data_IF_417992678161
#
_entry.id   IF_417992678161
#
_cell.length_a   1.000
_cell.length_b   1.000
_cell.length_c   1.000
_cell.angle_alpha   90.00
_cell.angle_beta   90.00
_cell.angle_gamma   90.00
#
_symmetry.space_group_name_H-M   'P 1'
#
loop_
_entity.id
_entity.type
_entity.pdbx_description
1 polymer ?
#
# COMPACT_ATOMS: atom_id res chain seq x y z
N UNK A 1 23.65 17.79 -2.41
CA UNK A 1 22.04 17.86 -1.48
C UNK A 1 22.53 17.68 -0.14
N UNK A 2 22.75 19.32 0.51
CA UNK A 2 23.10 19.77 1.57
C UNK A 2 21.41 18.83 2.17
N UNK A 3 22.39 18.81 3.88
CA UNK A 3 21.17 18.16 4.81
C UNK A 3 20.47 19.32 4.89
N UNK A 4 20.20 20.91 4.84
CA UNK A 4 19.12 21.69 4.78
C UNK A 4 18.15 21.61 3.81
N UNK A 5 18.34 21.12 2.74
CA UNK A 5 17.74 21.02 1.53
C UNK A 5 17.04 19.71 1.33
N UNK A 6 17.50 18.57 2.03
CA UNK A 6 16.82 17.35 2.05
C UNK A 6 16.06 17.50 3.14
N UNK A 7 16.34 18.03 4.34
CA UNK A 7 14.99 18.15 5.22
C UNK A 7 13.73 18.97 4.95
N UNK A 8 14.39 19.83 3.84
CA UNK A 8 13.02 21.31 3.20
C UNK A 8 12.33 19.84 2.28
N UNK A 9 13.09 19.17 1.69
CA UNK A 9 12.16 18.64 0.70
C UNK A 9 11.22 17.21 1.32
N UNK A 10 11.63 16.95 2.54
CA UNK A 10 10.98 15.66 3.18
C UNK A 10 9.90 16.13 3.57
N UNK A 11 10.29 17.23 4.61
CA UNK A 11 9.22 18.22 5.48
C UNK A 11 8.11 18.64 4.01
N UNK A 12 8.11 18.89 2.99
CA UNK A 12 7.17 18.98 1.99
C UNK A 12 6.44 17.76 2.26
N UNK A 13 7.17 16.39 1.82
CA UNK A 13 6.73 15.37 1.53
C UNK A 13 5.85 14.56 2.68
N UNK A 14 6.60 14.71 4.13
CA UNK A 14 5.83 14.53 5.12
C UNK A 14 4.36 15.29 5.71
N UNK A 15 4.41 16.59 4.99
CA UNK A 15 3.54 17.72 5.04
C UNK A 15 3.42 17.82 6.98
N UNK A 16 4.91 18.27 7.15
CA UNK A 16 5.36 18.91 8.62
C UNK A 16 5.57 20.29 8.77
N UNK A 17 5.29 21.26 9.63
CA UNK A 17 5.46 22.33 9.50
C UNK A 17 6.77 22.35 10.06
N UNK A 18 6.81 23.72 10.35
CA UNK A 18 8.68 24.25 10.12
C UNK A 18 8.23 24.06 12.20
N UNK A 19 7.19 24.45 13.31
CA UNK A 19 6.76 24.80 14.27
C UNK A 19 6.52 22.99 14.74
N UNK A 20 6.43 22.20 14.40
CA UNK A 20 6.44 20.91 14.84
C UNK A 20 7.80 19.79 14.57
N UNK A 21 8.45 20.65 13.45
CA UNK A 21 9.53 20.47 13.46
C UNK A 21 11.00 20.68 14.15
N UNK A 22 10.56 22.00 14.80
CA UNK A 22 11.26 22.62 15.70
C UNK A 22 11.08 21.95 17.28
N UNK A 23 9.74 21.90 17.54
CA UNK A 23 9.26 21.36 18.65
C UNK A 23 10.43 19.11 18.43
N UNK A 24 9.98 18.94 17.63
CA UNK A 24 10.85 17.11 17.68
C UNK A 24 12.17 17.53 17.74
N UNK A 25 12.48 18.23 17.52
CA UNK A 25 14.06 18.78 16.76
C UNK A 25 14.91 19.29 18.27
N UNK A 26 13.64 19.96 19.64
CA UNK A 26 14.18 20.66 20.38
C UNK A 26 15.05 21.84 20.10
N UNK A 27 14.51 22.50 18.91
CA UNK A 27 15.12 23.64 18.30
C UNK A 27 14.35 25.11 18.46
N UNK A 28 14.82 26.00 18.63
CA UNK A 28 14.09 27.41 18.24
C UNK A 28 13.84 27.98 17.00
N UNK A 29 12.43 27.80 16.71
CA UNK A 29 11.56 28.11 15.11
C UNK A 29 12.55 29.00 14.47
N UNK A 30 13.34 29.99 14.99
CA UNK A 30 14.07 31.01 14.10
C UNK A 30 14.83 30.40 13.54
N UNK A 31 16.09 30.01 14.46
CA UNK A 31 17.03 29.20 14.27
C UNK A 31 17.37 27.74 13.30
N UNK A 32 16.30 27.11 12.86
CA UNK A 32 15.47 26.05 12.10
C UNK A 32 15.31 26.80 10.51
N UNK A 33 14.36 27.94 10.98
CA UNK A 33 14.46 28.89 9.34
C UNK A 33 15.42 28.98 8.93
N UNK A 34 16.22 29.67 9.91
CA UNK A 34 17.80 30.42 9.38
C UNK A 34 18.67 29.19 8.53
N UNK A 35 18.83 28.21 9.13
CA UNK A 35 18.88 26.96 8.79
C UNK A 35 18.79 26.34 7.32
N UNK A 36 17.32 26.29 7.58
CA UNK A 36 16.79 25.54 5.86
C UNK A 36 17.04 26.74 5.19
N UNK A 37 17.04 27.88 5.47
CA UNK A 37 17.29 29.06 4.13
C UNK A 37 19.13 29.38 3.77
N UNK A 38 19.66 28.08 4.80
CA UNK A 38 21.27 27.57 3.82
C UNK A 38 21.89 28.83 4.76
N UNK A 39 21.48 29.92 5.43
CA UNK A 39 22.54 30.54 6.38
C UNK A 39 23.13 29.46 7.82
N UNK A 40 24.66 30.03 7.42
CA UNK A 40 25.33 28.81 8.58
C UNK A 40 24.86 29.74 9.83
N UNK A 41 24.44 29.23 10.46
CA UNK A 41 23.91 29.35 11.85
C UNK A 41 24.25 28.01 12.60
N UNK A 42 24.44 28.15 13.94
CA UNK A 42 25.28 26.94 14.75
C UNK A 42 24.07 25.72 14.97
N UNK A 43 23.61 25.25 14.74
CA UNK A 43 23.08 24.23 14.93
C UNK A 43 23.52 23.15 15.05
N UNK A 44 23.39 22.81 16.82
CA UNK A 44 24.43 21.66 17.24
C UNK A 44 23.92 20.46 16.12
N UNK A 45 25.44 19.44 15.77
CA UNK A 45 25.25 18.66 15.21
C UNK A 45 23.90 17.48 15.44
N UNK A 46 23.99 17.33 17.08
CA UNK A 46 22.90 16.60 17.39
C UNK A 46 21.50 16.75 17.07
N UNK A 47 21.23 18.15 17.15
CA UNK A 47 19.88 18.67 16.66
C UNK A 47 19.83 18.80 15.43
N UNK A 48 20.12 18.52 14.44
CA UNK A 48 20.58 18.34 13.05
C UNK A 48 20.07 17.03 12.70
N UNK A 49 20.75 15.66 13.96
CA UNK A 49 20.71 14.09 13.76
C UNK A 49 18.89 14.18 14.36
N UNK A 50 18.56 14.71 15.13
CA UNK A 50 17.43 14.08 16.09
C UNK A 50 16.86 14.81 14.94
N UNK A 51 16.41 15.99 13.69
CA UNK A 51 16.01 16.28 13.00
C UNK A 51 15.72 15.33 11.80
N UNK A 52 16.97 15.01 11.71
CA UNK A 52 17.03 14.03 10.09
C UNK A 52 15.84 12.75 10.71
N UNK A 53 16.35 12.55 12.05
CA UNK A 53 15.65 10.94 12.84
C UNK A 53 14.16 11.10 12.69
N UNK A 54 13.12 12.17 13.00
CA UNK A 54 12.20 12.71 12.96
C UNK A 54 11.65 12.44 11.77
N UNK A 55 12.51 12.83 10.98
CA UNK A 55 11.96 12.62 9.26
C UNK A 55 12.02 11.52 8.68
N UNK A 56 12.57 10.71 9.47
CA UNK A 56 12.80 9.28 8.93
C UNK A 56 14.32 8.26 8.56
N UNK A 57 15.27 9.40 8.80
CA UNK A 57 16.53 9.07 8.16
C UNK A 57 17.18 8.81 9.31
N UNK A 58 17.99 7.43 8.82
CA UNK A 58 19.67 7.31 9.45
C UNK A 58 20.99 7.97 8.84
N UNK A 59 21.71 8.11 9.77
CA UNK A 59 22.80 8.84 9.67
C UNK A 59 23.78 7.74 10.23
N UNK A 60 24.27 6.61 9.77
CA UNK A 60 25.10 5.07 9.94
C UNK A 60 25.66 4.99 8.50
N UNK A 61 27.15 5.55 8.26
CA UNK A 61 27.33 5.34 7.26
C UNK A 61 27.33 5.38 5.90
N UNK A 62 26.42 6.43 6.38
CA UNK A 62 25.98 7.32 4.84
C UNK A 62 24.47 7.58 5.23
N UNK A 63 23.93 8.07 4.47
CA UNK A 63 22.31 8.57 4.37
C UNK A 63 21.46 8.11 3.66
N UNK A 64 20.38 7.19 4.69
CA UNK A 64 18.99 6.38 4.18
C UNK A 64 18.11 6.50 5.17
N UNK A 65 17.43 6.34 4.63
CA UNK A 65 15.63 5.66 4.79
C UNK A 65 15.90 5.23 6.32
N UNK A 66 15.44 5.09 7.16
CA UNK A 66 14.82 4.05 8.20
C UNK A 66 14.36 2.78 7.56
N UNK A 67 14.62 2.01 7.98
CA UNK A 67 14.47 0.75 7.59
C UNK A 67 13.89 -0.27 8.60
N UNK A 68 12.86 0.46 9.53
CA UNK A 68 12.87 0.07 10.94
C UNK A 68 11.05 0.19 10.76
N UNK A 69 10.73 0.79 10.06
CA UNK A 69 9.15 1.79 9.83
C UNK A 69 8.76 1.95 8.31
N UNK A 70 7.47 1.71 8.16
CA UNK A 70 6.81 2.81 6.96
C UNK A 70 6.89 4.23 6.66
N UNK A 71 7.56 5.00 5.48
CA UNK A 71 7.42 5.89 5.46
C UNK A 71 6.15 6.23 4.27
N UNK A 72 5.99 7.46 5.07
CA UNK A 72 4.28 7.84 4.58
C UNK A 72 4.88 9.40 3.92
N UNK A 73 4.97 9.62 2.50
CA UNK A 73 5.14 10.64 1.84
C UNK A 73 3.47 11.11 1.52
N UNK A 74 3.51 12.43 0.98
CA UNK A 74 2.27 12.77 1.02
C UNK A 74 2.25 14.14 -0.55
N UNK A 75 1.83 13.71 -1.78
CA UNK A 75 2.40 14.56 -2.83
C UNK A 75 0.30 15.26 -3.54
N UNK A 76 0.24 16.51 -3.03
CA UNK A 76 -0.86 17.08 -3.69
C UNK A 76 -0.71 17.34 -5.28
N UNK A 77 -1.39 16.69 -6.44
CA UNK A 77 -1.59 16.77 -7.59
C UNK A 77 -2.40 18.16 -7.96
N UNK A 78 -2.80 19.03 -8.02
CA UNK A 78 -3.82 20.42 -7.69
C UNK A 78 -3.93 20.34 -9.23
N UNK A 79 -5.01 20.52 -10.04
CA UNK A 79 -5.49 21.25 -11.51
C UNK A 79 -4.82 22.25 -11.98
N UNK A 80 -4.17 23.21 -11.32
CA UNK A 80 -3.20 24.09 -11.98
C UNK A 80 -1.52 23.86 -11.54
N UNK A 81 -1.63 23.17 -10.81
CA UNK A 81 0.16 22.68 -11.08
C UNK A 81 0.56 21.98 -12.47
N UNK A 82 2.06 22.20 -12.14
CA UNK A 82 2.70 21.54 -13.26
C UNK A 82 3.31 19.91 -12.72
N UNK A 83 3.01 19.39 -14.20
CA UNK A 83 3.43 17.63 -13.24
C UNK A 83 4.81 17.72 -12.49
N UNK A 84 5.68 18.29 -13.78
CA UNK A 84 6.91 18.17 -13.33
C UNK A 84 7.88 19.08 -12.05
N UNK A 85 6.26 20.13 -11.41
CA UNK A 85 6.93 20.37 -10.07
C UNK A 85 6.65 20.24 -9.30
N UNK A 86 4.69 19.28 -9.09
CA UNK A 86 4.37 18.28 -7.91
C UNK A 86 5.38 17.37 -7.60
N UNK A 87 6.23 16.61 -8.73
CA UNK A 87 6.45 15.43 -8.35
C UNK A 87 8.22 15.68 -8.28
N UNK A 88 8.51 16.83 -8.44
CA UNK A 88 9.65 17.37 -8.07
C UNK A 88 10.58 16.98 -6.71
N UNK A 89 9.82 17.03 -6.00
CA UNK A 89 10.72 16.68 -4.12
C UNK A 89 11.38 15.00 -4.33
N UNK A 90 10.00 13.87 -5.07
CA UNK A 90 10.26 12.83 -5.30
C UNK A 90 11.35 12.39 -6.31
N UNK A 91 11.67 13.47 -7.16
CA UNK A 91 12.69 13.41 -8.31
C UNK A 91 14.15 13.44 -7.69
N UNK A 92 13.83 14.58 -6.68
CA UNK A 92 15.17 14.57 -6.07
C UNK A 92 16.03 13.78 -4.91
N UNK A 93 14.95 13.29 -4.79
CA UNK A 93 15.23 11.97 -3.54
C UNK A 93 15.19 10.68 -4.19
N UNK A 94 15.37 10.38 -5.07
CA UNK A 94 15.35 9.66 -6.24
C UNK A 94 16.44 8.58 -6.03
N UNK A 95 17.52 9.33 -5.78
CA UNK A 95 18.60 8.43 -5.38
C UNK A 95 18.63 7.48 -3.70
N UNK A 96 17.73 7.70 -2.98
CA UNK A 96 17.36 7.19 -1.90
C UNK A 96 16.56 6.14 -1.68
N UNK A 97 15.60 6.18 -2.84
CA UNK A 97 15.02 5.44 -3.53
C UNK A 97 15.86 4.25 -4.70
N UNK A 98 16.61 4.45 -5.44
CA UNK A 98 17.78 4.06 -6.33
C UNK A 98 17.22 2.29 -5.81
N UNK A 99 16.71 1.58 -7.25
CA UNK A 99 16.91 -0.22 -6.66
C UNK A 99 15.36 -0.36 -6.07
N UNK A 100 14.45 0.49 -5.57
CA UNK A 100 13.26 0.04 -5.28
C UNK A 100 12.10 -0.46 -6.73
N UNK A 101 11.24 -1.29 -5.88
CA UNK A 101 10.00 -1.69 -7.00
C UNK A 101 8.70 -1.01 -6.37
N UNK A 102 8.03 -0.42 -7.28
CA UNK A 102 6.90 0.37 -7.66
C UNK A 102 6.02 -0.31 -7.88
N UNK A 103 4.45 -0.14 -7.07
CA UNK A 103 3.67 -0.96 -7.71
C UNK A 103 1.92 0.12 -6.73
N UNK A 104 1.17 0.57 -7.78
CA UNK A 104 -0.08 0.89 -7.28
C UNK A 104 -0.92 0.21 -6.75
N UNK A 105 -1.65 0.73 -5.29
CA UNK A 105 -2.77 0.13 -4.66
C UNK A 105 -3.87 0.33 -4.99
N UNK A 106 -4.92 -0.75 -5.17
CA UNK A 106 -6.28 -0.23 -5.14
C UNK A 106 -6.99 -1.55 -3.74
N UNK A 107 -8.65 -0.53 -3.79
CA UNK A 107 -9.25 -1.63 -2.54
C UNK A 107 -10.13 -2.44 -3.01
N UNK A 108 -10.27 -3.51 -2.79
CA UNK A 108 -11.43 -4.42 -3.65
C UNK A 108 -12.48 -3.82 -3.01
N UNK A 109 -13.31 -3.02 -2.58
CA UNK A 109 -14.41 -2.83 -2.21
C UNK A 109 -14.42 -1.01 -3.02
N UNK A 110 -15.56 -1.05 -3.69
CA UNK A 110 -16.33 0.04 -4.84
C UNK A 110 -16.49 1.24 -3.86
N UNK A 111 -17.12 1.20 -2.95
CA UNK A 111 -17.77 1.72 -1.86
C UNK A 111 -16.29 3.04 -1.36
N UNK A 112 -15.23 2.31 -0.96
CA UNK A 112 -13.99 2.47 -0.85
C UNK A 112 -13.34 3.33 -2.00
N UNK A 113 -13.47 3.06 -3.47
CA UNK A 113 -12.96 3.56 -3.95
C UNK A 113 -13.29 5.14 -4.82
N UNK A 114 -14.47 5.70 -4.09
CA UNK A 114 -15.12 6.48 -4.70
C UNK A 114 -14.84 7.96 -3.53
N UNK A 115 -14.36 7.41 -2.35
CA UNK A 115 -14.75 7.90 -0.95
C UNK A 115 -13.24 9.25 -1.10
N UNK A 116 -12.12 8.28 -1.61
CA UNK A 116 -10.90 9.38 -1.59
C UNK A 116 -10.10 9.61 -3.29
N UNK A 117 -10.15 10.87 -3.56
CA UNK A 117 -9.71 11.50 -4.34
C UNK A 117 -7.97 11.20 -4.18
N UNK A 118 -7.37 10.05 -3.43
CA UNK A 118 -5.97 9.81 -3.23
C UNK A 118 -5.98 8.33 -3.96
N UNK A 119 -4.42 8.18 -4.42
CA UNK A 119 -4.25 7.15 -5.07
C UNK A 119 -3.04 6.33 -4.45
N UNK A 120 -3.16 5.62 -3.59
CA UNK A 120 -1.53 4.85 -2.62
C UNK A 120 -0.76 4.38 -3.44
N UNK A 121 0.46 4.47 -3.71
CA UNK A 121 1.84 3.81 -4.02
C UNK A 121 2.52 3.15 -3.26
N UNK A 122 2.90 1.94 -3.49
CA UNK A 122 4.10 1.09 -2.12
C UNK A 122 5.26 1.59 -3.24
N UNK A 123 6.70 1.35 -2.38
CA UNK A 123 7.75 1.66 -3.21
C UNK A 123 8.80 0.98 -2.22
N UNK A 124 9.29 -0.26 -2.66
CA UNK A 124 9.95 -1.11 -1.30
C UNK A 124 11.25 -1.85 -2.23
N UNK A 125 12.33 -1.94 -1.04
CA UNK A 125 13.48 -2.49 -1.16
C UNK A 125 13.39 -2.85 -0.05
N UNK A 126 14.89 -3.96 -0.04
CA UNK A 126 15.04 -4.77 1.51
C UNK A 126 15.27 -4.04 2.94
N UNK A 127 15.64 -2.79 2.12
CA UNK A 127 16.02 -1.26 3.19
C UNK A 127 14.47 -0.14 3.27
N UNK A 128 14.14 0.00 2.22
CA UNK A 128 12.85 0.52 2.21
C UNK A 128 11.51 0.07 2.07
N UNK A 129 10.48 0.71 3.02
CA UNK A 129 9.33 0.64 2.68
C UNK A 129 8.59 1.99 2.83
N UNK A 130 8.04 2.36 1.80
CA UNK A 130 7.88 3.57 1.67
C UNK A 130 6.62 3.98 0.69
N UNK A 131 5.29 4.42 1.55
CA UNK A 131 3.53 4.58 1.02
C UNK A 131 3.61 6.08 0.53
N UNK A 132 3.38 6.47 -1.07
CA UNK A 132 3.34 7.32 -1.38
C UNK A 132 1.76 7.46 -1.49
N UNK A 133 1.37 8.46 -1.03
CA UNK A 133 0.03 8.78 -1.10
C UNK A 133 -0.20 9.92 -2.32
N UNK A 134 -1.19 10.48 -3.03
CA UNK A 134 -0.87 11.39 -3.93
C UNK A 134 -2.62 11.70 -4.24
N UNK A 135 -2.95 13.17 -3.67
CA UNK A 135 -4.56 13.67 -3.73
C UNK A 135 -4.47 14.14 -5.16
N UNK A 136 -5.46 13.21 -5.82
CA UNK A 136 -5.19 13.79 -7.18
C UNK A 136 -6.47 15.00 -7.47
N UNK A 137 -6.21 15.81 -8.54
CA UNK A 137 -7.24 16.65 -9.62
C UNK A 137 -8.12 15.44 -10.63
N UNK A 138 -9.40 15.88 -10.59
CA UNK A 138 -10.03 15.43 -11.12
C UNK A 138 -9.74 14.67 -12.37
N UNK A 139 -9.06 15.03 -13.33
CA UNK A 139 -8.41 15.46 -14.53
C UNK A 139 -6.96 14.58 -15.28
N UNK A 140 -6.44 14.78 -14.32
CA UNK A 140 -5.14 13.67 -14.29
C UNK A 140 -5.30 12.28 -13.57
N UNK A 141 -4.08 11.54 -14.27
CA UNK A 141 -3.76 10.41 -13.68
C UNK A 141 -2.17 10.58 -12.93
N UNK A 142 -2.62 10.95 -11.40
CA UNK A 142 -1.16 10.36 -10.74
C UNK A 142 -0.52 9.60 -11.40
N UNK A 143 1.17 9.62 -11.43
CA UNK A 143 1.45 8.25 -11.53
C UNK A 143 2.99 8.69 -11.39
N UNK A 144 3.35 8.08 -9.70
CA UNK A 144 4.61 7.68 -9.05
C UNK A 144 4.98 6.30 -9.95
N UNK A 145 5.92 6.77 -10.87
CA UNK A 145 6.82 6.09 -11.86
C UNK A 145 8.04 5.84 -11.72
N UNK A 146 9.15 4.89 -12.60
CA UNK A 146 10.44 4.98 -12.52
C UNK A 146 10.66 6.36 -13.41
N UNK A 147 9.66 6.97 -14.01
CA UNK A 147 10.14 8.13 -14.51
C UNK A 147 10.53 9.29 -13.60
N UNK A 148 9.31 9.08 -12.64
CA UNK A 148 9.54 9.97 -11.67
C UNK A 148 10.79 9.34 -10.30
N UNK A 149 10.86 8.30 -9.91
CA UNK A 149 11.72 8.03 -8.86
C UNK A 149 12.69 7.10 -9.88
N UNK A 150 13.53 8.27 -10.33
CA UNK A 150 15.07 7.41 -11.64
C UNK A 150 15.42 5.87 -10.83
N UNK A 151 15.79 5.19 -11.26
CA UNK A 151 16.51 4.38 -10.76
C UNK A 151 16.02 3.05 -10.16
N UNK A 152 14.50 3.25 -9.85
CA UNK A 152 13.26 2.22 -8.89
C UNK A 152 12.75 1.63 -10.68
N UNK A 153 11.92 0.32 -10.26
CA UNK A 153 11.44 -0.57 -11.57
C UNK A 153 10.35 -0.39 -11.02
N UNK A 154 9.09 -1.11 -11.99
CA UNK A 154 7.78 -1.80 -11.97
C UNK A 154 8.15 -2.95 -10.97
N UNK A 155 7.16 -3.01 -9.97
CA UNK A 155 7.32 -4.77 -8.97
C UNK A 155 7.16 -5.88 -9.98
N UNK A 156 6.32 -5.55 -11.16
CA UNK A 156 5.73 -6.71 -11.94
C UNK A 156 5.83 -6.31 -13.32
N UNK A 157 5.97 -7.34 -14.36
CA UNK A 157 5.57 -6.93 -16.04
C UNK A 157 4.15 -6.55 -16.20
N UNK A 158 3.24 -6.82 -15.32
CA UNK A 158 2.02 -5.89 -15.42
C UNK A 158 1.45 -5.04 -16.03
N UNK A 159 0.68 -4.72 -17.12
CA UNK A 159 0.31 -3.15 -18.14
C UNK A 159 0.01 -2.97 -16.59
N UNK A 160 -0.63 -2.89 -16.01
CA UNK A 160 -1.41 -1.77 -14.53
C UNK A 160 -0.64 -1.88 -13.52
N UNK A 161 0.61 -2.12 -13.13
CA UNK A 161 1.30 -2.45 -11.99
C UNK A 161 0.50 -2.31 -11.06
N UNK A 162 -0.58 -2.86 -10.90
CA UNK A 162 -1.53 -2.47 -9.57
C UNK A 162 -2.07 -3.91 -8.96
N UNK A 163 -2.09 -3.43 -7.70
CA UNK A 163 -2.42 -4.84 -6.61
C UNK A 163 -3.50 -4.36 -5.95
N UNK A 164 -4.55 -5.35 -5.40
CA UNK A 164 -5.45 -5.20 -4.85
C UNK A 164 -5.42 -5.90 -3.37
N UNK A 165 -6.04 -5.06 -1.95
CA UNK A 165 -5.73 -5.38 -0.76
C UNK A 165 -7.06 -5.42 -0.59
N UNK A 166 -7.28 -6.39 1.02
CA UNK A 166 -8.14 -6.43 2.14
C UNK A 166 -8.49 -5.12 2.56
N UNK A 167 -9.77 -5.39 3.04
CA UNK A 167 -10.55 -4.45 3.92
C UNK A 167 -9.81 -3.65 4.80
N UNK A 168 -9.12 -4.53 5.21
CA UNK A 168 -8.39 -4.04 6.71
C UNK A 168 -6.73 -3.32 6.59
N UNK A 169 -6.17 -4.18 5.48
CA UNK A 169 -4.84 -3.51 5.28
C UNK A 169 -5.20 -2.34 4.29
N UNK A 170 -6.37 -1.98 3.82
CA UNK A 170 -6.63 -0.93 2.97
C UNK A 170 -6.57 0.64 3.96
N UNK A 171 -7.65 0.04 5.29
CA UNK A 171 -7.56 1.17 6.14
C UNK A 171 -6.47 1.46 7.21
N UNK A 172 -5.71 0.77 7.16
CA UNK A 172 -4.01 1.04 7.78
C UNK A 172 -3.18 1.55 6.98
N UNK A 173 -3.55 1.14 5.51
CA UNK A 173 -2.47 2.38 4.82
C UNK A 173 -3.03 3.41 4.75
N UNK A 174 -4.17 3.45 4.56
CA UNK A 174 -5.40 4.97 4.58
C UNK A 174 -4.83 5.97 5.62
N UNK A 175 -5.06 5.11 7.36
CA UNK A 175 -4.55 5.82 8.42
C UNK A 175 -3.41 5.98 8.83
N UNK A 176 -2.66 5.43 7.74
CA UNK A 176 -0.69 5.57 8.10
C UNK A 176 -0.04 4.78 9.23
N UNK A 177 -0.71 3.34 9.04
CA UNK A 177 -0.37 2.68 10.28
C UNK A 177 -0.32 0.92 10.26
N UNK A 178 0.44 1.38 8.88
CA UNK A 178 1.19 -0.26 8.61
C UNK A 178 2.32 -0.46 9.32
N UNK A 179 2.20 -1.23 9.82
CA UNK A 179 3.23 -1.94 10.37
C UNK A 179 4.40 -2.69 9.19
N UNK A 180 6.17 -2.58 9.26
CA UNK A 180 6.81 -3.04 8.28
C UNK A 180 6.40 -4.98 7.82
N UNK A 181 5.60 -5.19 8.77
CA UNK A 181 5.17 -6.98 8.25
C UNK A 181 3.99 -6.59 7.45
N UNK A 182 2.71 -5.66 7.87
CA UNK A 182 1.63 -5.65 6.42
C UNK A 182 1.90 -5.28 5.30
N UNK A 183 2.95 -4.02 5.64
CA UNK A 183 3.86 -3.31 4.04
C UNK A 183 4.13 -4.65 3.52
N UNK A 184 4.89 -5.57 4.22
CA UNK A 184 5.67 -6.48 2.96
C UNK A 184 4.70 -7.48 2.27
N UNK A 185 3.48 -7.95 3.36
CA UNK A 185 2.77 -9.17 3.12
C UNK A 185 1.95 -8.32 2.18
N UNK A 186 1.54 -6.84 2.02
CA UNK A 186 0.45 -6.16 1.09
C UNK A 186 1.36 -6.32 -0.69
N UNK A 187 2.72 -5.36 0.12
CA UNK A 187 3.84 -5.81 -0.99
C UNK A 187 3.62 -6.84 -2.10
N UNK A 188 4.02 -7.58 -1.40
CA UNK A 188 4.36 -9.27 -2.00
C UNK A 188 3.07 -9.89 -2.34
N UNK A 189 2.15 -9.50 -1.92
CA UNK A 189 0.56 -10.31 -2.24
C UNK A 189 0.76 -11.60 -1.12
N UNK A 190 1.50 -11.77 -0.30
CA UNK A 190 1.30 -12.65 0.55
C UNK A 190 -0.28 -12.99 1.21
N UNK A 191 -1.08 -13.72 0.81
CA UNK A 191 -2.24 -14.23 1.06
C UNK A 191 -1.77 -15.10 2.38
N UNK A 192 -2.61 -14.67 3.23
CA UNK A 192 -2.51 -15.85 4.51
C UNK A 192 -2.90 -16.85 3.99
N UNK A 193 -1.65 -18.25 4.22
CA UNK A 193 -2.03 -19.42 4.37
C UNK A 193 -3.14 -19.67 5.39
N UNK A 194 -4.24 -18.75 5.29
CA UNK A 194 -5.40 -19.29 6.64
C UNK A 194 -5.33 -20.82 6.42
N UNK A 195 -5.50 -21.65 7.39
CA UNK A 195 -5.52 -23.36 7.29
C UNK A 195 -6.73 -23.27 6.97
N UNK A 196 -7.15 -24.42 6.89
CA UNK A 196 -8.95 -25.31 7.22
C UNK A 196 -9.32 -25.06 8.42
N UNK A 197 -8.12 -25.50 9.05
CA UNK A 197 -8.07 -25.59 10.86
C UNK A 197 -8.56 -23.72 11.28
N UNK A 198 -8.03 -23.22 10.99
CA UNK A 198 -7.90 -21.69 11.56
C UNK A 198 -9.43 -21.34 10.83
N UNK A 199 -9.89 -21.56 9.43
CA UNK A 199 -11.46 -21.17 9.36
C UNK A 199 -12.11 -21.66 10.01
N UNK A 200 -12.13 -23.22 10.40
CA UNK A 200 -13.13 -23.89 11.07
C UNK A 200 -13.21 -23.49 13.08
N UNK A 201 -11.93 -23.15 13.12
CA UNK A 201 -11.97 -22.60 14.66
C UNK A 201 -12.58 -21.18 14.77
N UNK A 202 -12.52 -20.34 13.11
CA UNK A 202 -13.10 -18.97 14.00
C UNK A 202 -14.90 -19.41 13.44
N UNK A 203 -14.94 -20.18 12.45
CA UNK A 203 -16.17 -20.63 12.16
C UNK A 203 -17.00 -21.26 13.43
N UNK A 204 -16.71 -22.08 14.00
CA UNK A 204 -16.99 -22.04 15.19
C UNK A 204 -17.39 -21.08 16.34
N UNK A 205 -16.17 -20.15 16.58
CA UNK A 205 -16.23 -19.56 17.13
C UNK A 205 -17.83 -17.96 17.04
N UNK A 206 -18.03 -17.71 15.63
CA UNK A 206 -19.00 -17.28 15.30
C UNK A 206 -19.86 -17.63 15.25
N UNK A 207 -20.31 -18.91 15.21
CA UNK A 207 -21.80 -19.92 14.90
C UNK A 207 -21.89 -20.29 13.63
N UNK A 208 -20.73 -20.34 12.74
CA UNK A 208 -21.12 -20.57 11.56
C UNK A 208 -20.68 -21.99 11.25
N UNK A 209 -21.82 -22.38 10.16
CA UNK A 209 -21.63 -23.83 10.08
C UNK A 209 -21.65 -23.53 8.45
N UNK A 210 -20.86 -25.09 8.17
CA UNK A 210 -20.34 -25.39 7.02
C UNK A 210 -21.78 -25.47 5.98
N UNK A 211 -23.29 -25.41 6.42
CA UNK A 211 -24.33 -25.35 5.91
C UNK A 211 -24.80 -23.83 5.37
N UNK A 212 -24.05 -22.93 6.51
CA UNK A 212 -24.20 -21.37 6.46
C UNK A 212 -23.45 -20.78 5.10
N UNK A 213 -21.85 -20.92 4.89
CA UNK A 213 -21.56 -20.97 4.20
C UNK A 213 -21.62 -21.61 2.68
N UNK A 214 -22.15 -22.98 2.96
CA UNK A 214 -22.98 -23.31 1.28
C UNK A 214 -23.92 -22.59 0.90
N UNK A 215 -24.85 -21.91 1.59
CA UNK A 215 -25.42 -21.24 1.15
C UNK A 215 -25.45 -20.28 1.22
N UNK A 216 -24.23 -19.30 1.65
CA UNK A 216 -23.53 -17.97 1.34
C UNK A 216 -22.93 -17.89 0.05
N UNK A 217 -22.23 -19.84 -0.18
CA UNK A 217 -21.73 -19.53 -1.59
C UNK A 217 -22.90 -19.57 -3.01
N UNK A 218 -23.56 -20.36 -2.48
CA UNK A 218 -25.17 -20.81 -3.39
C UNK A 218 -25.77 -19.49 -3.77
N UNK A 219 -26.08 -18.86 -2.90
CA UNK A 219 -26.84 -17.10 -3.08
C UNK A 219 -25.69 -16.06 -3.71
N UNK A 220 -24.62 -16.06 -3.40
CA UNK A 220 -23.17 -14.71 -4.16
C UNK A 220 -22.68 -15.63 -5.08
N UNK A 221 -22.60 -16.66 -5.68
CA UNK A 221 -21.38 -17.13 -6.41
C UNK A 221 -22.69 -18.06 -7.31
N UNK A 222 -23.71 -18.55 -7.15
CA UNK A 222 -24.86 -19.31 -7.70
C UNK A 222 -25.69 -18.70 -8.98
N UNK A 223 -24.65 -18.26 -9.99
CA UNK A 223 -25.58 -18.41 -11.76
C UNK A 223 -24.94 -19.86 -12.16
N UNK A 224 -25.88 -20.83 -12.12
CA UNK A 224 -25.69 -21.92 -12.62
C UNK A 224 -27.01 -22.27 -13.40
N UNK A 225 -27.57 -21.37 -14.54
CA UNK A 225 -27.86 -21.97 -15.77
C UNK A 225 -29.36 -21.85 -15.87
N UNK A 226 -30.15 -21.12 -16.68
CA UNK A 226 -31.51 -21.13 -16.71
C UNK A 226 -32.21 -22.08 -17.79
N UNK A 227 -33.28 -22.47 -17.09
CA UNK A 227 -33.89 -24.13 -17.51
C UNK A 227 -34.34 -23.97 -18.78
N UNK A 228 -34.04 -25.00 -19.88
CA UNK A 228 -34.61 -25.80 -20.53
C UNK A 228 -35.05 -26.86 -20.50
N UNK A 229 -36.72 -26.88 -20.74
CA UNK A 229 -37.78 -28.09 -21.11
C UNK A 229 -37.38 -28.67 -21.75
N UNK A 230 -37.54 -30.35 -21.40
CA UNK A 230 -37.65 -31.26 -22.40
C UNK A 230 -37.81 -32.56 -21.58
N UNK A 231 -39.30 -32.99 -21.63
CA UNK A 231 -39.78 -34.08 -21.09
C UNK A 231 -39.31 -35.57 -22.71
N UNK A 232 -38.54 -36.56 -21.47
CA UNK A 232 -39.66 -37.93 -21.99
C UNK A 232 -39.03 -38.84 -20.87
N UNK A 233 -40.36 -39.68 -20.92
CA UNK A 233 -40.26 -40.70 -19.67
C UNK A 233 -39.51 -41.87 -20.21
N UNK A 234 -39.23 -43.18 -19.41
CA UNK A 234 -38.92 -44.58 -19.66
C UNK A 234 -37.33 -45.04 -19.91
N UNK A 235 -36.18 -44.95 -18.62
CA UNK A 235 -36.55 -46.73 -18.83
C UNK A 235 -36.27 -47.25 -17.18
N UNK A 236 -36.70 -48.14 -16.29
CA UNK A 236 -36.19 -48.44 -15.39
C UNK A 236 -35.17 -49.11 -15.17
N UNK A 237 -34.08 -49.17 -14.51
CA UNK A 237 -33.06 -50.18 -14.08
C UNK A 237 -32.76 -49.43 -11.90
N UNK A 238 -33.34 -50.44 -11.90
CA UNK A 238 -33.57 -50.65 -10.02
C UNK A 238 -32.23 -52.20 -10.15
N UNK A 239 -31.43 -51.77 -9.76
CA UNK A 239 -30.41 -52.73 -8.91
C UNK A 239 -29.24 -51.91 -7.29
N UNK A 240 -30.28 -52.31 -6.53
CA UNK A 240 -29.72 -52.36 -5.06
C UNK A 240 -28.33 -52.56 -4.91
N UNK A 241 -27.67 -52.10 -3.55
CA UNK A 241 -26.67 -52.71 -2.84
C UNK A 241 -25.39 -51.48 -2.87
N UNK A 242 -25.08 -50.48 -1.68
CA UNK A 242 -23.81 -50.52 -1.32
C UNK A 242 -22.93 -49.46 -2.61
N UNK A 243 -22.98 -48.35 -2.12
CA UNK A 243 -21.13 -47.80 -2.71
C UNK A 243 -21.33 -45.79 -2.12
N UNK A 244 -20.72 -45.21 -1.42
CA UNK A 244 -20.94 -43.98 -1.98
C UNK A 244 -20.76 -43.34 -2.96
N UNK A 245 -21.83 -42.49 -3.41
CA UNK A 245 -20.92 -41.53 -4.70
C UNK A 245 -19.58 -40.49 -4.40
N UNK A 246 -18.59 -41.03 -4.79
CA UNK A 246 -17.24 -40.69 -5.23
C UNK A 246 -17.70 -39.70 -6.54
N UNK A 247 -17.48 -38.41 -6.45
CA UNK A 247 -17.34 -37.41 -7.18
C UNK A 247 -16.24 -37.55 -7.97
N UNK A 248 -16.18 -37.83 -9.49
CA UNK A 248 -14.84 -37.64 -9.91
C UNK A 248 -14.90 -35.91 -10.72
N UNK A 249 -13.76 -35.21 -10.15
CA UNK A 249 -13.52 -33.99 -11.02
C UNK A 249 -12.40 -34.67 -11.89
N UNK A 250 -13.23 -34.67 -13.41
CA UNK A 250 -11.73 -34.40 -14.76
C UNK A 250 -11.24 -33.16 -14.75
N UNK A 251 -10.18 -33.54 -14.43
CA UNK A 251 -8.84 -32.00 -14.74
C UNK A 251 -8.40 -32.54 -16.46
N UNK A 252 -9.09 -31.40 -17.46
CA UNK A 252 -8.84 -30.42 -18.67
C UNK A 252 -8.13 -29.35 -18.42
#
# INVERSE_FOLDING_TARGET
MKANELVTLLAELVVMDIEMMARFANIPVQNLRSWLAGKKENLRLQSVMNLMSVMGLKVDNGLRLDDTRVHYWYIEDSIFSQKKSVYAALTKLSKLLAGCSITAVESTSPRLKERLGHRFYLVASDKVRLVVCVRRSFFRAPAVSPDVIKGACWRDDSDDHLITTNRRLWTHLVERDLTTYEFDRMFNQVSENVSWADVSLMAREFGVTAADVSQWILERHGELIPGGAGAQDDEGIDLDSSGGRVLYLAAG
#
